data_IF_016924024781
#
_entry.id   IF_016924024781
#
_cell.length_a   1.000
_cell.length_b   1.000
_cell.length_c   1.000
_cell.angle_alpha   90.00
_cell.angle_beta   90.00
_cell.angle_gamma   90.00
#
_symmetry.space_group_name_H-M   'P 1'
#
loop_
_entity.id
_entity.type
_entity.pdbx_description
1 polymer ?
#
# COMPACT_ATOMS: atom_id res chain seq x y z
N UNK A 1 -11.16 14.50 82.74
CA UNK A 1 -10.87 12.75 82.19
C UNK A 1 -10.39 13.03 80.67
N UNK A 2 -8.71 12.90 80.62
CA UNK A 2 -8.24 13.50 79.15
C UNK A 2 -8.29 12.06 78.72
N UNK A 3 -8.72 12.39 76.69
CA UNK A 3 -8.57 11.45 76.29
C UNK A 3 -6.77 11.96 75.43
N UNK A 4 -6.13 10.89 76.01
CA UNK A 4 -4.56 11.15 75.45
C UNK A 4 -4.51 10.98 74.01
N UNK A 5 -4.13 12.20 72.98
CA UNK A 5 -3.75 12.00 71.36
C UNK A 5 -2.20 11.47 71.83
N UNK A 6 -2.47 10.27 71.33
CA UNK A 6 -0.59 9.57 71.17
C UNK A 6 -0.64 9.61 69.90
N UNK A 7 0.21 10.60 69.25
CA UNK A 7 0.80 10.91 67.98
C UNK A 7 1.49 9.87 67.76
N UNK A 8 0.67 8.97 66.81
CA UNK A 8 2.02 7.59 66.05
C UNK A 8 2.46 8.12 65.29
N UNK A 9 3.30 9.02 64.74
CA UNK A 9 3.74 9.25 63.28
C UNK A 9 3.67 8.11 63.09
N UNK A 10 3.01 7.30 62.72
CA UNK A 10 3.01 6.11 61.54
C UNK A 10 3.36 6.71 60.33
N UNK A 11 4.53 5.80 59.57
CA UNK A 11 5.21 6.85 58.35
C UNK A 11 3.76 6.19 57.24
N UNK A 12 3.38 7.37 56.64
CA UNK A 12 2.49 7.06 55.63
C UNK A 12 3.74 6.39 54.15
N UNK A 13 3.13 4.94 54.29
CA UNK A 13 4.04 4.42 52.93
C UNK A 13 2.65 4.73 51.89
N UNK A 14 3.41 5.84 50.81
CA UNK A 14 2.94 6.00 49.65
C UNK A 14 3.43 4.48 48.52
N UNK A 15 2.41 3.63 48.73
CA UNK A 15 1.65 2.71 47.38
C UNK A 15 1.67 3.53 46.14
N UNK A 16 2.92 3.72 45.22
CA UNK A 16 2.59 4.16 44.38
C UNK A 16 2.25 2.86 43.32
N UNK A 17 0.87 2.60 43.01
CA UNK A 17 0.91 1.20 41.83
C UNK A 17 0.98 1.81 40.83
N UNK A 18 2.04 0.55 39.96
CA UNK A 18 2.51 0.90 38.93
C UNK A 18 1.23 0.73 37.78
N UNK A 19 1.24 1.44 37.36
CA UNK A 19 0.14 1.77 35.96
C UNK A 19 0.22 0.56 34.70
N UNK A 20 -0.38 0.18 34.26
CA UNK A 20 0.40 -0.97 32.40
C UNK A 20 -0.17 0.53 31.92
N UNK A 21 0.52 0.05 30.61
CA UNK A 21 0.80 0.93 29.35
C UNK A 21 0.05 1.38 29.13
N UNK A 22 -0.72 2.59 28.41
CA UNK A 22 -1.73 3.32 28.18
C UNK A 22 -1.18 4.54 26.53
N UNK A 23 -2.46 4.10 25.71
CA UNK A 23 -1.58 4.81 24.62
C UNK A 23 -2.33 6.64 24.65
N UNK A 24 -1.24 7.10 24.75
CA UNK A 24 -1.75 8.61 24.28
C UNK A 24 -2.15 8.97 23.16
N UNK A 25 -1.43 8.47 22.00
CA UNK A 25 -1.59 9.10 20.60
C UNK A 25 -1.57 7.89 19.84
N UNK A 26 -2.70 7.38 18.83
CA UNK A 26 -2.72 6.37 18.09
C UNK A 26 -2.07 6.13 16.85
N UNK A 27 -1.23 5.04 16.11
CA UNK A 27 -0.82 5.78 15.11
C UNK A 27 -1.76 5.91 13.86
N UNK A 28 -1.28 6.84 13.46
CA UNK A 28 -2.01 7.02 11.99
C UNK A 28 -1.21 5.93 10.93
N UNK A 29 -2.90 5.42 10.21
CA UNK A 29 -2.48 5.32 8.64
C UNK A 29 -2.56 6.32 7.80
N UNK A 30 -1.86 6.13 6.20
CA UNK A 30 -2.22 6.96 5.11
C UNK A 30 -1.91 6.07 4.05
N UNK A 31 -1.31 6.75 2.58
CA UNK A 31 -1.50 6.71 1.54
C UNK A 31 0.39 5.81 1.32
N UNK A 32 0.81 5.13 1.07
CA UNK A 32 2.35 4.40 0.69
C UNK A 32 2.47 4.56 -1.05
N UNK A 33 3.08 5.09 -1.40
CA UNK A 33 3.94 5.09 -2.30
C UNK A 33 4.87 4.07 -2.59
N UNK A 34 4.34 2.90 -3.40
CA UNK A 34 5.95 1.83 -3.74
C UNK A 34 7.45 2.62 -3.97
N UNK A 35 7.95 1.91 -3.56
CA UNK A 35 9.74 2.55 -3.66
C UNK A 35 9.99 3.70 -2.52
N UNK A 36 9.09 4.76 -1.96
CA UNK A 36 8.72 5.28 -1.23
C UNK A 36 9.29 4.88 0.86
N UNK A 37 9.55 5.90 1.33
CA UNK A 37 9.23 5.54 2.95
C UNK A 37 8.11 6.02 3.61
N UNK A 38 7.56 5.11 4.19
CA UNK A 38 6.32 5.21 4.93
C UNK A 38 6.81 5.45 6.89
N UNK A 39 6.01 6.11 7.46
CA UNK A 39 6.76 5.91 9.17
C UNK A 39 5.64 5.79 9.87
N UNK A 40 4.70 4.82 10.64
CA UNK A 40 4.22 4.70 11.79
C UNK A 40 5.05 5.07 13.10
N UNK A 41 3.87 5.57 14.10
CA UNK A 41 4.16 6.73 15.39
C UNK A 41 3.56 6.12 16.43
N UNK A 42 3.76 5.88 17.21
CA UNK A 42 2.64 5.95 18.53
C UNK A 42 3.20 6.28 19.50
N UNK A 43 2.52 7.13 20.37
CA UNK A 43 2.99 7.30 22.28
C UNK A 43 2.18 7.08 22.37
N UNK A 44 2.96 6.55 23.79
CA UNK A 44 1.80 5.67 24.47
C UNK A 44 2.97 5.91 26.25
N UNK A 45 2.18 6.15 27.50
CA UNK A 45 2.34 6.11 28.95
C UNK A 45 2.60 4.91 29.53
N UNK A 46 3.47 5.24 30.42
CA UNK A 46 3.04 3.72 31.73
C UNK A 46 4.67 3.95 32.65
N UNK A 47 4.60 3.38 33.95
CA UNK A 47 5.45 3.24 34.39
C UNK A 47 6.44 2.06 34.68
N UNK A 48 6.54 1.30 33.33
CA UNK A 48 7.33 0.09 33.44
C UNK A 48 8.28 0.64 32.18
N UNK A 49 9.62 -0.09 31.86
CA UNK A 49 9.98 0.05 30.42
C UNK A 49 8.32 -0.08 29.25
N UNK A 50 8.46 0.63 28.60
CA UNK A 50 7.69 -0.16 27.44
C UNK A 50 8.23 -1.11 26.63
N UNK A 51 7.69 -2.11 26.07
CA UNK A 51 8.30 -2.96 24.86
C UNK A 51 7.06 -2.95 23.47
N UNK A 52 7.67 -2.59 22.94
CA UNK A 52 6.58 -2.95 21.52
C UNK A 52 6.53 -3.58 20.89
N UNK A 53 6.03 -4.27 19.79
CA UNK A 53 5.62 -5.15 19.00
C UNK A 53 4.78 -4.99 17.99
N UNK A 54 5.25 -4.51 16.85
CA UNK A 54 4.28 -4.02 15.63
C UNK A 54 4.26 -5.45 15.02
N UNK A 55 2.35 -5.25 14.48
CA UNK A 55 2.09 -6.03 13.42
C UNK A 55 1.34 -5.76 12.00
N UNK A 56 1.80 -7.11 11.19
CA UNK A 56 1.29 -6.43 9.80
C UNK A 56 -0.04 -7.89 9.82
N UNK A 57 -1.24 -6.61 9.46
CA UNK A 57 -2.55 -7.99 9.70
C UNK A 57 -2.52 -8.98 10.62
N UNK A 58 -1.86 -8.80 11.79
CA UNK A 58 -1.81 -9.75 12.89
C UNK A 58 -0.50 -10.59 13.10
N UNK A 59 0.32 -10.40 12.09
CA UNK A 59 1.79 -10.91 12.01
C UNK A 59 2.35 -10.17 12.18
N UNK A 60 3.55 -10.72 13.22
CA UNK A 60 4.66 -10.24 13.68
C UNK A 60 5.68 -9.48 13.16
N UNK A 61 6.02 -8.47 13.25
CA UNK A 61 7.13 -7.02 12.33
C UNK A 61 8.49 -7.54 12.80
N UNK A 62 9.26 -8.17 12.13
CA UNK A 62 10.45 -9.02 12.54
C UNK A 62 11.34 -7.30 12.85
N UNK A 63 12.04 -7.41 14.19
CA UNK A 63 12.60 -6.05 14.50
C UNK A 63 11.71 -4.99 14.83
N UNK A 64 10.87 -5.15 14.08
CA UNK A 64 9.96 -3.76 15.19
C UNK A 64 9.48 -3.43 16.00
N UNK A 65 10.27 -3.18 17.09
CA UNK A 65 10.36 -3.26 18.05
C UNK A 65 10.37 -1.59 18.97
N UNK A 66 10.02 -0.50 18.22
CA UNK A 66 10.29 0.82 18.49
C UNK A 66 8.97 1.34 18.66
N UNK A 67 8.90 2.32 19.09
CA UNK A 67 8.16 3.41 19.28
C UNK A 67 7.27 3.96 17.69
N UNK A 68 7.98 3.85 16.57
CA UNK A 68 8.33 4.19 15.09
C UNK A 68 8.78 3.03 14.38
N UNK A 69 8.21 2.84 13.59
CA UNK A 69 7.70 1.41 12.46
C UNK A 69 8.29 2.66 11.24
N UNK A 70 9.22 2.25 11.19
CA UNK A 70 9.75 2.93 9.52
C UNK A 70 9.89 2.01 8.23
N UNK A 71 9.49 2.17 7.24
CA UNK A 71 9.25 1.30 6.30
C UNK A 71 9.87 1.77 4.91
N UNK A 72 11.13 1.85 4.90
CA UNK A 72 12.50 2.31 4.34
C UNK A 72 11.78 2.65 2.90
N UNK A 73 10.98 1.43 1.90
CA UNK A 73 10.71 1.51 0.80
C UNK A 73 9.27 0.20 0.55
N UNK A 74 8.43 0.90 0.49
CA UNK A 74 6.65 0.61 0.41
C UNK A 74 6.68 -0.73 -0.98
N UNK A 75 6.74 -1.54 -0.63
CA UNK A 75 6.27 -2.87 -1.40
C UNK A 75 5.03 -3.52 -1.62
N UNK A 76 4.63 -4.33 -2.31
CA UNK A 76 3.10 -4.69 -2.74
C UNK A 76 2.85 -5.37 -1.15
N UNK A 77 3.99 -6.17 -0.71
CA UNK A 77 3.50 -7.15 0.55
C UNK A 77 3.46 -6.20 1.92
N UNK A 78 3.63 -4.78 1.69
CA UNK A 78 3.90 -3.67 3.17
C UNK A 78 2.10 -3.05 3.28
N UNK A 79 1.55 -3.55 2.07
CA UNK A 79 -0.18 -2.51 2.64
C UNK A 79 -0.88 -3.40 3.29
N UNK A 80 -1.65 -3.20 4.55
CA UNK A 80 -2.74 -3.60 4.85
C UNK A 80 -2.55 -2.92 6.63
N UNK A 81 -2.66 -3.76 7.27
CA UNK A 81 -3.56 -3.06 8.85
C UNK A 81 -2.23 -3.64 9.65
N UNK A 82 -2.08 -2.48 10.33
CA UNK A 82 -0.74 -2.66 11.11
C UNK A 82 -0.88 -2.07 12.53
N UNK A 83 -0.71 -2.71 13.55
CA UNK A 83 -0.98 -2.77 14.78
C UNK A 83 0.27 -2.70 15.46
N UNK A 84 0.46 -2.27 16.99
CA UNK A 84 1.37 -2.32 17.80
C UNK A 84 0.84 -2.55 18.99
N UNK A 85 1.33 -3.93 19.35
CA UNK A 85 0.82 -4.46 21.30
C UNK A 85 2.13 -3.41 21.86
N UNK A 86 1.86 -2.83 23.16
CA UNK A 86 2.89 -2.06 24.30
C UNK A 86 2.46 -2.56 25.23
N UNK A 87 3.29 -3.61 25.85
CA UNK A 87 3.83 -3.87 27.15
C UNK A 87 4.54 -3.47 28.17
N UNK A 88 4.32 -4.12 29.46
CA UNK A 88 5.24 -4.11 30.43
C UNK A 88 4.79 -5.25 31.24
N UNK A 89 5.31 -4.82 32.58
CA UNK A 89 5.15 -6.28 33.65
C UNK A 89 3.56 -5.83 34.72
N UNK A 90 3.11 -4.95 34.15
CA UNK A 90 1.68 -4.69 34.54
C UNK A 90 0.83 -5.11 33.51
N UNK A 91 0.72 -5.39 32.43
CA UNK A 91 -0.26 -5.43 30.98
C UNK A 91 0.09 -5.43 29.89
N UNK A 92 -0.27 -5.25 28.66
CA UNK A 92 -0.36 -4.92 27.66
C UNK A 92 -1.50 -4.38 27.08
N UNK A 93 -1.29 -3.39 26.19
CA UNK A 93 -2.34 -2.88 25.35
C UNK A 93 -1.91 -2.89 23.78
N UNK A 94 -3.18 -2.84 23.13
CA UNK A 94 -3.25 -3.10 21.79
C UNK A 94 -3.76 -1.54 21.18
N UNK A 95 -3.11 -0.90 19.94
CA UNK A 95 -3.18 0.11 19.37
C UNK A 95 -4.75 -0.20 18.69
N UNK A 96 -5.10 0.95 18.29
CA UNK A 96 -6.31 0.77 17.28
C UNK A 96 -5.23 0.44 15.61
N UNK A 97 -6.18 0.13 14.55
CA UNK A 97 -5.27 -0.32 13.18
C UNK A 97 -5.09 0.86 12.48
N UNK A 98 -4.34 0.76 12.26
CA UNK A 98 -3.06 2.07 10.86
C UNK A 98 -3.26 1.50 9.53
N UNK A 99 -3.83 1.59 8.97
CA UNK A 99 -3.98 1.26 7.49
C UNK A 99 -2.83 1.82 6.67
N UNK A 100 -1.93 0.42 5.81
CA UNK A 100 -1.18 1.74 4.33
C UNK A 100 -2.03 0.87 3.54
N UNK A 101 -2.54 2.22 2.91
CA UNK A 101 -3.05 1.82 1.75
C UNK A 101 -2.27 1.74 0.74
N UNK A 102 -3.05 1.36 -0.50
CA UNK A 102 -2.16 2.26 -1.63
C UNK A 102 -3.01 3.49 -2.24
N UNK A 103 -2.11 4.29 -2.95
CA UNK A 103 -2.69 5.65 -3.37
C UNK A 103 -3.33 5.15 -4.68
N UNK A 104 -3.12 3.60 -5.57
CA UNK A 104 -3.80 3.41 -6.16
C UNK A 104 -5.11 2.61 -5.63
N UNK A 105 -6.17 2.54 -5.57
CA UNK A 105 -7.30 1.93 -5.59
C UNK A 105 -7.61 0.82 -6.59
N UNK A 106 -7.79 -0.26 -6.30
CA UNK A 106 -8.34 -0.88 -7.26
C UNK A 106 -9.84 -0.71 -7.85
N UNK A 107 -9.57 0.02 -9.22
CA UNK A 107 -10.75 0.43 -10.26
C UNK A 107 -10.65 1.92 -9.98
N UNK A 108 -9.76 2.98 -9.46
CA UNK A 108 -9.67 3.79 -9.92
C UNK A 108 -8.46 4.84 -10.18
N UNK A 109 -9.21 4.91 -11.63
CA UNK A 109 -7.89 6.64 -12.07
C UNK A 109 -6.67 5.78 -12.73
N UNK A 110 -6.60 4.80 -13.16
CA UNK A 110 -5.02 4.28 -14.10
C UNK A 110 -5.32 3.86 -15.54
N UNK A 111 -6.70 3.52 -15.56
CA UNK A 111 -7.17 3.21 -16.66
C UNK A 111 -8.21 3.86 -17.02
N UNK A 112 -9.02 4.04 -18.27
CA UNK A 112 -10.16 4.37 -18.85
C UNK A 112 -10.51 3.56 -19.86
N UNK A 113 -12.16 3.51 -20.43
CA UNK A 113 -12.40 3.07 -21.26
C UNK A 113 -12.40 4.07 -22.46
N UNK A 114 -12.07 4.97 -22.11
CA UNK A 114 -12.20 6.17 -23.37
C UNK A 114 -10.75 6.39 -23.18
N UNK A 115 -9.90 6.32 -24.61
CA UNK A 115 -8.74 6.77 -24.86
C UNK A 115 -8.71 8.06 -24.02
N UNK A 116 -9.52 9.20 -24.93
CA UNK A 116 -9.61 10.54 -24.65
C UNK A 116 -9.54 10.71 -23.09
N UNK A 117 -9.81 9.88 -22.01
CA UNK A 117 -9.76 10.57 -21.07
C UNK A 117 -8.88 9.67 -20.08
N UNK A 118 -8.12 8.78 -20.38
CA UNK A 118 -6.68 8.18 -20.25
C UNK A 118 -6.17 8.91 -18.62
N UNK A 119 -6.06 8.32 -17.74
CA UNK A 119 -5.20 8.71 -16.72
C UNK A 119 -3.55 8.92 -17.15
N UNK A 120 -3.26 9.89 -16.75
CA UNK A 120 -1.15 9.74 -16.45
C UNK A 120 -0.91 9.17 -15.41
N UNK A 121 -0.01 8.51 -15.40
CA UNK A 121 0.76 7.58 -14.83
C UNK A 121 2.16 8.03 -14.83
N UNK A 122 3.29 7.94 -13.82
CA UNK A 122 4.54 8.65 -13.75
C UNK A 122 5.19 7.50 -12.81
N UNK A 123 4.34 5.95 -12.20
CA UNK A 123 5.41 5.20 -11.58
C UNK A 123 6.32 4.37 -12.40
N UNK A 124 6.89 4.40 -11.26
CA UNK A 124 8.44 2.91 -11.64
C UNK A 124 7.65 1.73 -11.87
N UNK A 125 6.72 1.36 -11.18
CA UNK A 125 6.36 -0.21 -11.29
C UNK A 125 4.94 0.15 -10.20
N UNK A 126 4.27 -0.86 -10.23
CA UNK A 126 2.89 -0.51 -9.89
C UNK A 126 1.65 -2.19 -10.37
N UNK A 127 0.93 -2.93 -9.53
CA UNK A 127 0.21 -3.60 -9.72
C UNK A 127 -1.28 -3.49 -9.67
N UNK A 128 -1.84 -3.31 -11.00
CA UNK A 128 -3.32 -2.56 -10.60
C UNK A 128 -4.31 -4.21 -11.11
N UNK A 129 -5.83 -3.69 -10.43
CA UNK A 129 -6.08 -4.87 -11.11
C UNK A 129 -7.56 -3.57 -11.45
N UNK A 130 -8.17 -4.05 -12.45
CA UNK A 130 -9.16 -3.54 -12.97
C UNK A 130 -9.69 -4.65 -14.10
N UNK A 131 -11.10 -4.09 -14.15
CA UNK A 131 -12.00 -5.20 -15.36
C UNK A 131 -12.28 -4.14 -16.71
N UNK A 132 -12.12 -4.71 -17.77
CA UNK A 132 -12.56 -4.01 -19.22
C UNK A 132 -14.08 -4.61 -19.48
N UNK A 133 -14.86 -5.51 -18.83
CA UNK A 133 -15.88 -5.89 -18.94
C UNK A 133 -16.88 -4.89 -19.90
N UNK A 134 -17.30 -3.89 -18.96
CA UNK A 134 -18.53 -2.58 -19.44
C UNK A 134 -17.75 -1.53 -20.92
N UNK A 135 -16.25 -1.97 -21.08
CA UNK A 135 -15.27 -1.43 -22.33
C UNK A 135 -15.67 -1.21 -23.53
N UNK A 136 -15.16 -0.44 -24.63
CA UNK A 136 -15.98 -0.76 -25.88
C UNK A 136 -14.76 -1.40 -26.87
N UNK A 137 -14.45 -0.79 -28.09
CA UNK A 137 -13.46 -0.88 -29.03
C UNK A 137 -14.07 0.57 -29.26
N UNK A 138 -12.86 1.32 -29.20
CA UNK A 138 -13.45 2.82 -29.74
C UNK A 138 -12.83 3.04 -31.29
N UNK A 139 -13.42 3.76 -32.17
CA UNK A 139 -13.50 4.07 -33.71
C UNK A 139 -11.89 4.38 -33.70
N UNK A 140 -11.34 3.84 -34.75
CA UNK A 140 -9.54 4.56 -35.14
C UNK A 140 -8.92 3.09 -34.11
N UNK A 141 -9.53 2.58 -33.39
CA UNK A 141 -8.45 1.59 -32.22
C UNK A 141 -7.97 0.96 -33.27
N UNK A 142 -6.26 0.65 -32.45
CA UNK A 142 -5.94 -0.50 -33.40
C UNK A 142 -6.41 -1.40 -33.23
N UNK A 143 -5.89 -2.98 -33.82
CA UNK A 143 -5.83 -4.20 -33.65
C UNK A 143 -4.09 -4.37 -32.59
N UNK A 144 -4.44 -5.27 -31.63
CA UNK A 144 -3.76 -4.96 -30.36
C UNK A 144 -2.79 -6.44 -30.74
N UNK A 145 -1.73 -6.63 -30.93
CA UNK A 145 -0.98 -7.61 -31.20
C UNK A 145 -1.62 -7.57 -32.43
N UNK A 146 -2.01 -7.57 -33.70
CA UNK A 146 -2.53 -8.16 -34.66
C UNK A 146 -4.03 -8.54 -34.20
N UNK A 147 -4.80 -8.28 -33.23
CA UNK A 147 -5.77 -8.75 -32.96
C UNK A 147 -6.76 -7.87 -32.77
N UNK A 148 -8.30 -8.02 -33.15
CA UNK A 148 -9.38 -7.35 -33.01
C UNK A 148 -9.83 -6.58 -31.79
N UNK A 149 -9.71 -7.79 -30.78
CA UNK A 149 -9.69 -7.34 -29.45
C UNK A 149 -11.52 -6.77 -29.62
N UNK A 150 -12.00 -6.33 -28.55
CA UNK A 150 -13.22 -5.60 -28.47
C UNK A 150 -13.51 -5.08 -27.49
N UNK A 151 -12.85 -4.87 -27.05
CA UNK A 151 -12.58 -4.11 -25.41
C UNK A 151 -11.28 -3.36 -24.65
N UNK A 152 -11.00 -2.41 -24.80
CA UNK A 152 -10.02 -1.89 -24.46
C UNK A 152 -10.20 -1.15 -23.31
N UNK A 153 -9.26 -0.83 -22.71
CA UNK A 153 -8.84 0.47 -21.66
C UNK A 153 -7.68 0.50 -21.54
N UNK A 154 -7.44 2.11 -21.08
CA UNK A 154 -6.44 3.11 -21.68
C UNK A 154 -5.69 3.32 -20.77
N UNK A 155 -4.30 3.78 -20.47
CA UNK A 155 -4.05 4.00 -19.44
C UNK A 155 -2.73 5.17 -20.73
N UNK A 156 -2.31 6.66 -20.04
CA UNK A 156 -0.78 7.05 -20.51
C UNK A 156 -0.05 6.86 -19.49
N UNK A 157 1.79 6.29 -19.78
CA UNK A 157 2.17 6.64 -19.21
C UNK A 157 3.37 7.05 -19.77
N UNK A 158 3.88 7.87 -18.44
CA UNK A 158 4.95 8.57 -18.84
C UNK A 158 6.30 7.96 -18.07
N UNK A 159 7.87 7.34 -18.95
CA UNK A 159 8.41 6.48 -18.20
C UNK A 159 9.59 7.61 -17.27
N UNK A 160 9.45 7.34 -15.53
CA UNK A 160 9.99 8.07 -15.12
C UNK A 160 11.86 8.30 -15.16
N UNK A 161 12.35 7.31 -16.13
CA UNK A 161 13.51 7.46 -16.27
C UNK A 161 14.26 5.95 -17.80
N UNK A 162 15.13 6.23 -17.41
CA UNK A 162 15.48 5.54 -19.01
C UNK A 162 15.89 4.21 -18.64
N UNK A 163 15.70 3.46 -19.54
CA UNK A 163 15.74 1.88 -18.92
C UNK A 163 14.84 0.49 -19.61
N UNK A 164 15.02 -0.37 -18.77
CA UNK A 164 13.69 -1.35 -19.61
C UNK A 164 12.33 -1.56 -19.08
N UNK A 165 11.25 -1.27 -19.77
CA UNK A 165 10.11 -1.15 -18.90
C UNK A 165 9.03 -2.37 -19.04
N UNK A 166 8.56 -3.49 -18.00
CA UNK A 166 8.40 -4.18 -18.68
C UNK A 166 6.99 -4.50 -17.67
N UNK A 167 5.22 -4.58 -18.63
CA UNK A 167 4.45 -4.74 -18.37
C UNK A 167 3.33 -6.06 -18.69
N UNK A 168 2.60 -6.73 -17.89
CA UNK A 168 2.20 -7.95 -17.52
C UNK A 168 0.96 -8.06 -16.87
N UNK A 169 0.56 -8.53 -17.88
CA UNK A 169 -1.41 -8.99 -16.91
C UNK A 169 -1.46 -10.81 -16.45
N UNK A 170 -0.58 -10.94 -16.17
CA UNK A 170 -0.34 -12.40 -15.19
C UNK A 170 -1.65 -12.34 -13.97
N UNK A 171 -2.16 -13.14 -13.64
CA UNK A 171 -3.33 -13.15 -13.21
C UNK A 171 -4.85 -12.66 -13.15
N UNK A 172 -4.96 -12.37 -14.51
CA UNK A 172 -6.14 -12.09 -15.11
C UNK A 172 -6.80 -13.18 -15.32
N UNK A 173 -8.03 -13.33 -15.14
CA UNK A 173 -9.09 -14.63 -15.43
C UNK A 173 -9.53 -14.88 -17.13
N UNK A 174 -8.34 -14.45 -17.24
CA UNK A 174 -9.53 -14.87 -19.94
C UNK A 174 -7.89 -13.99 -20.28
N UNK A 175 -8.07 -14.74 -21.37
CA UNK A 175 -6.69 -14.33 -22.57
C UNK A 175 -7.11 -12.75 -22.39
N UNK A 176 -5.60 -12.16 -22.60
CA UNK A 176 -5.42 -10.77 -22.51
C UNK A 176 -4.63 -10.54 -24.05
N UNK A 177 -4.82 -9.30 -24.21
CA UNK A 177 -4.15 -8.58 -25.37
C UNK A 177 -3.13 -7.68 -24.55
N UNK A 178 -2.12 -7.20 -24.79
CA UNK A 178 -1.49 -5.83 -24.52
C UNK A 178 -0.53 -5.63 -25.37
N UNK A 179 -0.54 -3.75 -25.36
CA UNK A 179 -0.33 -3.46 -26.48
C UNK A 179 0.09 -1.43 -25.75
N UNK A 180 1.44 -1.36 -25.87
CA UNK A 180 1.98 -0.32 -25.77
C UNK A 180 2.30 0.92 -27.46
N UNK A 181 1.88 2.31 -27.41
CA UNK A 181 1.70 2.93 -27.99
C UNK A 181 2.58 3.82 -27.98
N UNK A 182 2.83 4.85 -28.99
CA UNK A 182 3.59 6.21 -29.10
C UNK A 182 2.24 7.01 -29.84
N UNK A 183 1.95 8.46 -29.47
CA UNK A 183 1.28 9.26 -30.14
C UNK A 183 -0.33 9.41 -29.16
N UNK A 184 -0.94 10.47 -29.82
CA UNK A 184 -1.85 11.41 -28.94
C UNK A 184 -3.64 11.31 -29.76
N UNK A 185 -3.72 10.27 -30.38
CA UNK A 185 -4.80 10.36 -31.28
C UNK A 185 -4.96 8.82 -31.69
N UNK A 186 -6.18 7.71 -31.15
CA UNK A 186 -6.27 6.56 -31.57
C UNK A 186 -6.02 5.86 -33.12
N UNK A 187 -6.62 7.10 -34.30
CA UNK A 187 -6.08 6.65 -35.36
C UNK A 187 -4.89 6.68 -36.42
N UNK A 188 -3.71 7.33 -35.04
CA UNK A 188 -2.57 7.58 -35.55
C UNK A 188 -1.31 7.31 -34.01
N UNK A 189 -1.98 6.37 -33.38
CA UNK A 189 -1.06 5.71 -32.64
C UNK A 189 0.20 4.36 -33.57
N UNK A 190 1.15 4.92 -32.81
CA UNK A 190 2.22 4.40 -33.28
C UNK A 190 2.65 3.03 -32.48
N UNK A 191 2.76 1.49 -32.50
CA UNK A 191 3.15 0.84 -32.41
C UNK A 191 4.06 0.68 -31.79
N UNK A 192 5.23 0.20 -30.30
CA UNK A 192 6.30 0.44 -29.43
C UNK A 192 6.24 -1.15 -29.10
N UNK A 193 5.57 -1.95 -28.58
CA UNK A 193 5.20 -3.28 -28.27
C UNK A 193 4.35 -4.05 -28.41
N UNK A 194 4.19 -5.59 -28.10
CA UNK A 194 2.54 -5.61 -28.06
C UNK A 194 3.23 -7.19 -27.73
N UNK A 195 1.93 -7.94 -27.39
CA UNK A 195 1.81 -9.43 -26.87
C UNK A 195 0.17 -9.88 -26.71
N UNK A 196 0.37 -11.17 -26.69
CA UNK A 196 -0.97 -12.06 -26.33
C UNK A 196 -1.07 -12.99 -25.40
N UNK A 197 0.19 -13.78 -25.66
CA UNK A 197 0.48 -14.68 -24.85
C UNK A 197 1.57 -15.52 -24.11
N UNK A 198 2.82 -14.71 -23.69
CA UNK A 198 4.01 -14.75 -23.15
C UNK A 198 4.22 -14.78 -21.92
N UNK A 199 3.31 -14.36 -21.19
CA UNK A 199 3.44 -14.41 -19.76
C UNK A 199 2.60 -15.76 -18.77
N UNK A 200 1.94 -16.53 -20.30
CA UNK A 200 1.11 -18.23 -19.68
C UNK A 200 0.00 -17.72 -19.26
N UNK A 201 -0.36 -19.13 -19.08
CA UNK A 201 -2.18 -19.00 -19.39
C UNK A 201 -3.20 -17.99 -19.80
N UNK A 202 -2.58 -17.96 -21.04
CA UNK A 202 -3.47 -16.70 -21.79
C UNK A 202 -3.08 -15.27 -21.34
N UNK A 203 -2.19 -14.60 -20.35
CA UNK A 203 -1.37 -13.78 -20.29
C UNK A 203 -0.49 -12.87 -21.05
N UNK A 204 -0.46 -11.75 -21.48
CA UNK A 204 0.53 -11.20 -22.21
C UNK A 204 1.48 -10.46 -21.50
N UNK A 205 2.50 -10.27 -21.55
CA UNK A 205 4.01 -9.54 -21.44
C UNK A 205 4.31 -8.97 -22.79
N UNK A 206 4.69 -7.33 -21.97
CA UNK A 206 5.30 -6.71 -22.99
C UNK A 206 6.70 -6.10 -22.16
N UNK A 207 7.84 -6.14 -23.02
CA UNK A 207 9.12 -5.61 -22.69
C UNK A 207 10.00 -4.49 -23.49
N UNK A 208 9.87 -3.16 -23.39
CA UNK A 208 10.55 -2.54 -24.29
C UNK A 208 11.29 -1.23 -23.04
N UNK A 209 12.22 -0.93 -24.87
CA UNK A 209 13.36 0.24 -23.71
C UNK A 209 12.22 1.67 -24.10
N UNK A 210 13.14 2.17 -22.80
CA UNK A 210 12.21 3.76 -22.68
C UNK A 210 13.25 4.61 -22.43
N UNK A 211 12.99 5.57 -23.65
CA UNK A 211 13.64 6.58 -24.48
C UNK A 211 14.15 7.82 -23.49
#
# INVERSE_FOLDING_TARGET
>A
MGLLLGALLAPVVLHAQKSGPTIISQPQGGEGRLGEGFSFTVDADGTGPLIYQWRLNGVVVPGANNKQLFIPQVRPGDFGEYTVLIGDDQGVVRSDPAPLTSPYQPGVGVFDDSFSKRPNSESQTGLFRFSNADANKELGEPDHAGKPGGKSVWMNWNAPGKGIATFRTRGSSFDTLLAVYTGDALDKLVPHASDDDSDGNGTSLVRFNTA
#
